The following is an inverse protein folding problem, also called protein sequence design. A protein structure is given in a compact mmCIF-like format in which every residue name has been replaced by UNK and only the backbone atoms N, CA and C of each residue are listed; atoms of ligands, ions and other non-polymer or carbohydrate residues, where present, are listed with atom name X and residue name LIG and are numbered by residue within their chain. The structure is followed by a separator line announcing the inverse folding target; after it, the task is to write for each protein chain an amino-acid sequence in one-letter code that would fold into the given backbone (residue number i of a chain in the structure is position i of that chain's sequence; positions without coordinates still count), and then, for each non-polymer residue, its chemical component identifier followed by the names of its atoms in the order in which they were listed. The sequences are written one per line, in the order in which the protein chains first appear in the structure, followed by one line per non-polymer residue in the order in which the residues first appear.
data_IF_617232168809
#
_entry.id   IF_617232168809
#
_cell.length_a   1.000
_cell.length_b   1.000
_cell.length_c   1.000
_cell.angle_alpha   90.00
_cell.angle_beta   90.00
_cell.angle_gamma   90.00
#
_symmetry.space_group_name_H-M   'P 1'
#
loop_
_entity.id
_entity.type
_entity.pdbx_description
1 polymer ?
#
# COMPACT_ATOMS: atom_id res chain seq x y z
N UNK A 1 -32.45 -33.95 58.34
CA UNK A 1 -33.18 -33.26 59.16
C UNK A 1 -32.66 -32.05 59.59
N UNK A 2 -32.93 -30.66 58.70
CA UNK A 2 -34.54 -29.85 57.85
C UNK A 2 -33.87 -28.82 57.83
N UNK A 3 -33.78 -29.00 56.41
CA UNK A 3 -33.81 -27.41 56.13
C UNK A 3 -35.26 -26.50 55.64
N UNK A 4 -35.39 -25.74 56.76
CA UNK A 4 -36.60 -25.09 57.56
C UNK A 4 -36.89 -23.83 57.94
N UNK A 5 -35.29 -23.30 58.32
CA UNK A 5 -35.39 -22.29 58.89
C UNK A 5 -34.84 -20.93 58.96
N UNK A 6 -34.66 -20.92 57.54
CA UNK A 6 -33.67 -19.47 57.12
C UNK A 6 -34.20 -19.09 55.85
N UNK A 7 -35.18 -18.95 55.42
CA UNK A 7 -36.19 -17.94 54.74
C UNK A 7 -36.99 -17.21 55.20
N UNK A 8 -37.46 -15.92 55.01
CA UNK A 8 -38.62 -15.26 55.73
C UNK A 8 -38.47 -14.87 56.85
N UNK A 9 -37.44 -14.04 57.22
CA UNK A 9 -37.51 -12.23 58.27
C UNK A 9 -37.40 -11.08 57.42
N UNK A 10 -38.57 -10.96 56.89
CA UNK A 10 -38.72 -9.46 56.05
C UNK A 10 -39.95 -9.67 55.67
N UNK A 11 -40.80 -8.41 56.46
CA UNK A 11 -42.12 -7.53 56.32
C UNK A 11 -42.16 -7.15 54.87
N UNK A 12 -43.10 -8.86 54.57
CA UNK A 12 -43.63 -8.22 52.84
C UNK A 12 -44.77 -7.73 53.13
N UNK A 13 -44.85 -6.48 53.06
CA UNK A 13 -45.63 -5.11 53.06
C UNK A 13 -46.22 -5.25 51.79
N UNK A 14 -46.82 -6.22 51.21
CA UNK A 14 -47.92 -6.01 50.17
C UNK A 14 -48.94 -4.86 50.30
N UNK A 15 -48.37 -3.81 49.41
CA UNK A 15 -48.57 -2.79 49.09
C UNK A 15 -50.53 -3.02 48.36
N UNK A 16 -51.40 -3.90 48.61
CA UNK A 16 -52.44 -3.70 47.87
C UNK A 16 -52.83 -2.40 47.27
N UNK A 17 -52.77 -2.02 46.42
CA UNK A 17 -53.26 -0.89 45.45
C UNK A 17 -54.54 -1.00 45.91
N UNK A 18 -55.21 -0.23 46.88
CA UNK A 18 -56.86 -0.65 46.47
C UNK A 18 -57.58 0.29 45.07
N UNK A 19 -58.08 -0.91 44.37
CA UNK A 19 -58.48 -0.41 43.12
C UNK A 19 -59.84 -0.41 43.50
N UNK A 20 -60.36 0.59 44.09
CA UNK A 20 -61.69 1.07 44.75
C UNK A 20 -62.10 1.59 42.76
N UNK A 21 -63.33 1.52 42.87
CA UNK A 21 -64.20 2.57 41.56
C UNK A 21 -63.48 3.83 41.91
N UNK A 22 -63.30 4.12 40.77
CA UNK A 22 -63.00 5.86 40.46
C UNK A 22 -64.30 6.60 40.28
N UNK A 23 -65.21 7.14 41.49
CA UNK A 23 -65.95 8.18 41.04
C UNK A 23 -65.66 9.10 40.86
N UNK A 24 -65.89 9.86 39.43
CA UNK A 24 -65.39 11.56 39.40
C UNK A 24 -66.87 11.93 39.76
N UNK A 25 -66.63 12.25 40.91
CA UNK A 25 -67.30 13.36 41.68
C UNK A 25 -66.61 14.67 41.80
N UNK A 26 -66.23 15.63 40.89
CA UNK A 26 -66.31 17.02 41.54
C UNK A 26 -67.12 17.47 42.90
N UNK A 27 -66.47 17.80 43.72
CA UNK A 27 -66.98 18.32 44.57
C UNK A 27 -67.68 20.04 44.18
N UNK A 28 -68.29 20.06 43.68
CA UNK A 28 -69.14 21.14 43.70
C UNK A 28 -70.83 21.43 43.69
N UNK A 29 -71.06 21.40 45.01
CA UNK A 29 -72.55 21.44 45.48
C UNK A 29 -72.61 22.77 45.26
N UNK A 30 -73.42 22.88 44.30
CA UNK A 30 -74.25 23.79 44.16
C UNK A 30 -75.51 23.47 43.00
N UNK A 31 -76.41 22.75 43.14
CA UNK A 31 -77.67 22.34 42.60
C UNK A 31 -77.99 23.91 41.91
N UNK A 32 -77.88 23.98 40.84
CA UNK A 32 -78.83 24.71 40.04
C UNK A 32 -80.03 24.59 39.21
N UNK A 33 -81.23 25.25 39.94
CA UNK A 33 -82.64 25.35 39.82
C UNK A 33 -82.98 26.64 38.62
N UNK A 34 -82.31 26.93 37.34
CA UNK A 34 -83.09 27.63 36.43
C UNK A 34 -82.19 27.04 35.26
N UNK A 35 -82.76 27.55 33.98
CA UNK A 35 -82.74 26.77 32.74
C UNK A 35 -81.83 28.46 31.89
N UNK A 36 -81.12 29.45 32.92
CA UNK A 36 -80.80 30.48 32.18
C UNK A 36 -79.28 30.42 32.63
N UNK A 37 -78.40 30.01 32.31
CA UNK A 37 -77.29 30.27 32.62
C UNK A 37 -76.09 30.06 31.56
N UNK A 38 -75.39 31.20 31.53
CA UNK A 38 -74.42 31.65 30.34
C UNK A 38 -73.12 30.26 30.81
N UNK A 39 -72.54 30.01 29.76
CA UNK A 39 -71.39 28.99 30.27
C UNK A 39 -70.34 29.62 31.08
N UNK A 40 -70.32 29.18 32.32
CA UNK A 40 -69.04 29.57 32.97
C UNK A 40 -67.93 29.39 32.18
N UNK A 41 -67.16 29.79 30.60
CA UNK A 41 -66.22 29.25 30.55
C UNK A 41 -65.15 29.33 31.60
N UNK A 42 -64.71 27.91 32.72
CA UNK A 42 -63.40 27.85 33.69
C UNK A 42 -62.37 28.28 32.75
N UNK A 43 -62.12 29.91 32.22
CA UNK A 43 -60.68 29.68 31.55
C UNK A 43 -59.73 28.89 32.38
N UNK A 44 -59.30 27.78 32.22
CA UNK A 44 -58.28 26.73 32.70
C UNK A 44 -56.82 27.87 32.29
N UNK A 45 -56.28 28.69 33.36
CA UNK A 45 -55.24 29.58 32.83
C UNK A 45 -53.86 28.82 32.94
N UNK A 46 -53.94 27.14 32.77
CA UNK A 46 -52.60 26.68 33.03
C UNK A 46 -53.07 25.19 31.62
N UNK A 47 -52.43 25.99 30.73
CA UNK A 47 -52.76 25.16 29.31
C UNK A 47 -51.65 24.30 29.17
N UNK A 48 -50.32 24.44 30.18
CA UNK A 48 -49.30 23.38 29.93
C UNK A 48 -50.06 22.32 31.22
N UNK A 49 -50.66 22.24 32.37
CA UNK A 49 -51.41 21.00 32.98
C UNK A 49 -51.98 20.11 31.87
N UNK A 50 -52.86 21.12 31.55
CA UNK A 50 -53.71 20.11 30.16
C UNK A 50 -53.08 19.16 28.95
N UNK A 51 -51.96 19.71 28.73
CA UNK A 51 -51.03 19.06 27.70
C UNK A 51 -50.03 18.20 28.41
N UNK A 52 -49.77 18.17 29.94
CA UNK A 52 -49.57 17.14 30.74
C UNK A 52 -50.67 15.93 30.54
N UNK A 53 -51.86 16.46 31.27
CA UNK A 53 -52.95 15.31 30.95
C UNK A 53 -53.43 14.62 30.17
N UNK A 54 -52.96 15.37 28.69
CA UNK A 54 -53.51 15.03 27.61
C UNK A 54 -52.43 13.90 26.34
N UNK A 55 -51.06 14.07 27.53
CA UNK A 55 -49.71 13.36 27.15
C UNK A 55 -50.42 11.90 27.71
N UNK A 56 -50.44 10.84 26.59
CA UNK A 56 -50.58 9.64 26.62
C UNK A 56 -49.58 8.68 26.37
N UNK A 57 -48.16 9.33 25.51
CA UNK A 57 -47.20 9.10 25.38
C UNK A 57 -46.16 8.13 26.70
N UNK A 58 -46.75 8.84 27.69
CA UNK A 58 -45.56 7.90 28.96
C UNK A 58 -44.13 8.25 28.36
N UNK A 59 -44.16 9.18 27.51
CA UNK A 59 -42.30 9.41 27.15
C UNK A 59 -41.54 10.84 27.96
N UNK A 60 -40.13 10.80 28.64
CA UNK A 60 -39.79 11.97 28.77
C UNK A 60 -40.06 13.29 28.09
N UNK A 61 -40.26 14.21 28.82
CA UNK A 61 -40.18 15.77 28.04
C UNK A 61 -39.21 15.77 26.83
N UNK A 62 -37.69 15.28 27.04
CA UNK A 62 -37.19 15.54 25.78
C UNK A 62 -37.18 14.64 25.05
N UNK A 63 -37.49 13.19 25.17
CA UNK A 63 -37.87 12.08 23.84
C UNK A 63 -38.58 12.99 23.10
N UNK A 64 -40.09 13.30 24.39
CA UNK A 64 -41.31 13.95 23.01
C UNK A 64 -41.13 15.20 22.50
N UNK A 65 -39.90 16.03 22.74
CA UNK A 65 -40.04 17.26 22.02
C UNK A 65 -38.87 16.95 20.71
N UNK A 66 -37.86 15.71 20.62
CA UNK A 66 -37.24 15.20 19.85
C UNK A 66 -37.90 14.98 18.34
N UNK A 67 -39.04 13.60 19.15
CA UNK A 67 -40.46 13.06 18.26
C UNK A 67 -40.73 14.55 17.39
N UNK A 68 -41.21 15.62 18.25
CA UNK A 68 -42.21 16.78 17.74
C UNK A 68 -40.91 17.85 16.83
N UNK A 69 -39.71 17.39 16.71
CA UNK A 69 -38.95 18.37 15.93
C UNK A 69 -38.43 19.79 16.90
N UNK A 70 -38.67 20.08 18.57
CA UNK A 70 -38.85 20.84 19.23
C UNK A 70 -37.34 20.22 20.43
N UNK A 71 -36.56 21.70 21.11
CA UNK A 71 -34.98 21.05 21.62
C UNK A 71 -35.58 20.26 22.83
N UNK A 72 -34.66 19.17 22.76
CA UNK A 72 -35.07 18.32 23.58
C UNK A 72 -34.67 18.38 25.10
N UNK A 73 -33.63 19.79 25.65
CA UNK A 73 -33.86 20.13 26.87
C UNK A 73 -33.31 21.13 26.93
N UNK A 74 -33.94 22.03 28.28
CA UNK A 74 -34.08 23.41 28.17
C UNK A 74 -32.59 23.85 28.91
N UNK A 75 -32.22 22.84 30.19
CA UNK A 75 -31.07 23.06 30.86
C UNK A 75 -30.21 22.28 30.16
N UNK A 76 -28.92 22.72 30.23
CA UNK A 76 -27.65 21.91 29.93
C UNK A 76 -27.29 20.61 31.05
N UNK A 77 -27.84 19.52 30.51
CA UNK A 77 -27.60 18.09 31.37
C UNK A 77 -26.46 17.77 31.03
N UNK A 78 -25.58 17.92 30.55
CA UNK A 78 -24.01 17.41 30.21
C UNK A 78 -23.13 18.66 29.81
N UNK A 79 -21.71 18.48 30.05
CA UNK A 79 -20.60 19.24 29.40
C UNK A 79 -20.79 20.07 28.39
N UNK A 80 -21.07 18.95 27.35
CA UNK A 80 -21.04 19.45 25.93
C UNK A 80 -22.45 19.72 25.62
N UNK A 81 -23.67 20.27 25.84
CA UNK A 81 -24.53 21.26 25.77
C UNK A 81 -24.22 22.56 26.09
N UNK A 82 -23.01 23.09 26.50
CA UNK A 82 -22.74 24.44 26.27
C UNK A 82 -21.53 24.47 25.62
N UNK A 83 -21.10 23.48 24.93
CA UNK A 83 -19.73 23.75 23.90
C UNK A 83 -20.66 24.63 22.33
N UNK A 84 -19.99 25.31 21.84
CA UNK A 84 -20.40 25.70 20.74
C UNK A 84 -20.78 24.93 19.47
N UNK A 85 -20.03 23.57 19.62
CA UNK A 85 -20.32 22.67 18.84
C UNK A 85 -21.55 22.30 18.42
N UNK A 86 -22.36 21.92 20.02
CA UNK A 86 -23.35 21.13 20.41
C UNK A 86 -24.53 22.63 19.78
N UNK A 87 -24.77 23.79 20.43
CA UNK A 87 -25.33 24.97 20.22
C UNK A 87 -25.14 25.26 18.38
N UNK A 88 -24.66 24.42 17.92
CA UNK A 88 -24.40 25.12 16.26
C UNK A 88 -25.17 23.85 16.03
N UNK A 89 -25.19 22.81 16.49
CA UNK A 89 -26.09 21.93 15.90
C UNK A 89 -27.37 21.74 16.36
N UNK A 90 -27.94 22.75 17.50
CA UNK A 90 -29.33 22.63 17.96
C UNK A 90 -29.78 23.84 17.00
N UNK A 91 -29.10 25.02 16.98
CA UNK A 91 -29.49 25.98 15.84
C UNK A 91 -29.87 25.08 14.15
N UNK A 92 -28.72 24.42 13.52
CA UNK A 92 -29.47 23.75 12.35
C UNK A 92 -30.86 22.80 12.62
N UNK A 93 -30.71 22.01 13.61
CA UNK A 93 -31.53 21.57 13.86
C UNK A 93 -33.09 21.97 14.34
N UNK A 94 -33.30 22.38 15.14
CA UNK A 94 -34.67 23.07 15.66
C UNK A 94 -34.67 24.77 15.28
N UNK A 95 -33.78 25.09 15.10
CA UNK A 95 -33.96 26.69 14.56
C UNK A 95 -33.58 27.91 15.85
N UNK A 96 -33.38 29.53 15.42
CA UNK A 96 -33.64 29.91 16.49
C UNK A 96 -34.28 29.76 17.85
N UNK A 97 -35.36 30.09 17.60
CA UNK A 97 -36.00 29.93 18.78
C UNK A 97 -35.47 29.08 19.84
N UNK A 98 -35.04 27.47 19.33
CA UNK A 98 -34.63 26.76 20.48
C UNK A 98 -33.14 27.28 20.76
N UNK A 99 -32.39 27.95 20.33
CA UNK A 99 -30.93 27.96 20.59
C UNK A 99 -31.06 29.07 21.65
N UNK A 100 -31.70 30.31 21.79
CA UNK A 100 -31.79 31.19 22.84
C UNK A 100 -30.64 32.11 22.82
N UNK A 101 -29.93 31.78 21.74
CA UNK A 101 -28.61 32.68 21.79
C UNK A 101 -28.38 33.63 20.58
N UNK A 102 -27.21 34.39 20.18
CA UNK A 102 -27.54 34.91 18.41
C UNK A 102 -27.27 33.88 17.64
N UNK A 103 -27.47 34.21 16.46
CA UNK A 103 -26.72 33.62 15.03
C UNK A 103 -24.96 33.35 15.25
N UNK A 104 -24.75 34.68 15.00
CA UNK A 104 -23.07 34.65 14.79
C UNK A 104 -22.43 34.01 15.71
N UNK A 105 -22.99 32.92 16.53
CA UNK A 105 -22.01 31.84 17.58
C UNK A 105 -21.56 31.01 16.17
N UNK A 106 -22.57 30.73 14.94
CA UNK A 106 -22.42 30.12 13.76
C UNK A 106 -20.86 30.38 12.86
N UNK A 107 -20.90 31.84 13.13
CA UNK A 107 -19.35 32.24 12.23
C UNK A 107 -18.31 31.96 12.99
N UNK A 108 -17.19 31.55 12.44
CA UNK A 108 -15.89 31.76 13.22
C UNK A 108 -15.20 33.05 13.94
N UNK A 109 -14.84 33.09 14.70
CA UNK A 109 -14.25 33.96 15.39
C UNK A 109 -12.95 34.89 14.55
N UNK A 110 -12.41 36.02 14.87
CA UNK A 110 -11.52 36.54 13.80
C UNK A 110 -9.91 35.68 14.29
N UNK A 111 -9.68 35.51 15.42
CA UNK A 111 -8.88 34.49 15.62
C UNK A 111 -8.72 32.92 15.00
N UNK A 112 -10.49 32.61 15.59
CA UNK A 112 -10.26 30.98 14.56
C UNK A 112 -10.25 31.13 12.99
N UNK A 113 -9.95 32.37 12.17
CA UNK A 113 -10.55 32.74 10.50
C UNK A 113 -8.50 32.76 10.51
N UNK A 114 -7.85 33.57 11.10
CA UNK A 114 -6.81 33.52 10.98
C UNK A 114 -5.74 32.33 10.58
N UNK A 115 -6.26 31.42 12.03
CA UNK A 115 -5.57 29.89 12.16
C UNK A 115 -6.11 29.20 10.91
N UNK A 116 -7.45 29.37 10.22
CA UNK A 116 -7.86 28.60 9.33
C UNK A 116 -7.16 28.74 7.74
N UNK A 117 -6.21 30.38 7.93
CA UNK A 117 -6.11 30.62 7.08
C UNK A 117 -4.51 30.49 7.23
N UNK A 118 -3.77 30.49 8.26
CA UNK A 118 -2.65 29.58 8.20
C UNK A 118 -2.46 28.54 8.25
N UNK A 119 -3.29 27.34 8.51
CA UNK A 119 -3.37 26.09 8.08
C UNK A 119 -3.60 26.07 6.73
N UNK A 120 -4.56 26.74 6.02
CA UNK A 120 -4.67 26.70 4.72
C UNK A 120 -3.12 26.86 3.44
N UNK A 121 -2.71 28.08 4.13
CA UNK A 121 -1.11 28.73 3.98
C UNK A 121 -0.42 27.15 3.96
N UNK A 122 -0.40 26.73 5.08
CA UNK A 122 0.80 25.39 5.39
C UNK A 122 0.73 24.45 4.53
N UNK A 123 -0.94 23.85 4.15
CA UNK A 123 -1.46 22.62 4.07
C UNK A 123 -1.88 22.54 2.52
N UNK A 124 -2.02 23.75 2.33
CA UNK A 124 -1.75 24.02 0.66
C UNK A 124 -1.63 25.29 0.10
N UNK A 125 0.44 25.37 0.08
CA UNK A 125 1.09 26.42 -0.14
C UNK A 125 0.93 26.51 -1.99
N UNK A 126 0.56 25.98 -2.72
CA UNK A 126 -0.04 25.80 -4.62
C UNK A 126 -1.65 26.77 -4.67
N UNK A 127 -1.21 27.76 -5.20
CA UNK A 127 -2.68 28.33 -6.01
C UNK A 127 -2.63 26.72 -7.01
N UNK A 128 -4.52 26.83 -7.67
CA UNK A 128 -4.44 25.76 -8.42
C UNK A 128 -4.42 25.97 -9.79
N UNK A 129 -3.74 27.01 -10.23
CA UNK A 129 -2.88 27.46 -11.58
C UNK A 129 -1.78 26.69 -11.60
N UNK A 130 -1.14 27.11 -10.39
CA UNK A 130 0.37 26.77 -9.97
C UNK A 130 0.56 25.09 -10.32
N UNK A 131 -0.59 24.30 -9.14
CA UNK A 131 -0.71 22.76 -9.10
C UNK A 131 -1.51 22.44 -10.55
N UNK A 132 -1.92 23.06 -11.54
CA UNK A 132 -2.33 22.70 -12.71
C UNK A 132 -0.85 22.80 -13.58
N UNK A 133 0.07 23.69 -13.47
CA UNK A 133 1.20 23.98 -14.21
C UNK A 133 2.28 22.61 -14.04
N UNK A 134 2.41 22.57 -12.79
CA UNK A 134 3.20 20.95 -11.91
C UNK A 134 2.60 19.81 -13.11
N UNK A 135 1.57 19.59 -12.96
CA UNK A 135 0.50 18.47 -13.48
C UNK A 135 1.07 18.16 -14.87
N UNK A 136 1.01 19.57 -15.39
CA UNK A 136 1.19 20.09 -16.96
C UNK A 136 2.63 19.20 -17.12
N UNK A 137 3.86 19.90 -16.77
CA UNK A 137 4.83 19.67 -16.61
C UNK A 137 5.18 18.04 -16.02
N UNK A 138 5.00 17.53 -15.40
CA UNK A 138 5.01 16.15 -15.11
C UNK A 138 4.95 15.28 -15.98
N UNK A 139 3.48 15.33 -16.62
CA UNK A 139 2.87 14.67 -17.57
C UNK A 139 3.96 14.69 -18.62
N UNK A 140 4.48 15.98 -19.26
CA UNK A 140 5.16 16.06 -20.29
C UNK A 140 6.07 15.20 -20.04
N UNK A 141 7.12 15.49 -18.62
CA UNK A 141 8.13 14.68 -18.66
C UNK A 141 8.00 13.19 -18.76
N UNK A 142 6.94 12.93 -18.11
CA UNK A 142 6.34 11.48 -17.92
C UNK A 142 6.16 10.54 -19.77
N UNK A 143 5.76 11.25 -20.68
CA UNK A 143 5.70 11.53 -22.22
C UNK A 143 7.18 11.14 -22.89
N UNK A 144 7.84 11.99 -22.35
CA UNK A 144 9.37 12.16 -22.86
C UNK A 144 10.45 11.32 -22.53
N UNK A 145 10.51 10.60 -21.36
CA UNK A 145 10.88 9.45 -20.63
C UNK A 145 10.06 8.01 -21.22
N UNK A 146 9.16 8.48 -21.63
CA UNK A 146 7.72 6.91 -22.60
C UNK A 146 8.53 6.98 -23.75
N UNK A 147 9.12 7.94 -24.54
CA UNK A 147 9.46 8.01 -25.70
C UNK A 147 10.85 7.79 -25.78
N UNK A 148 11.55 7.95 -25.09
CA UNK A 148 13.18 7.65 -25.28
C UNK A 148 13.21 6.20 -24.72
N UNK A 149 12.44 5.55 -23.73
CA UNK A 149 12.33 4.02 -23.62
C UNK A 149 12.00 3.76 -24.85
N UNK A 150 11.05 3.96 -25.65
CA UNK A 150 10.94 3.03 -26.94
C UNK A 150 11.23 3.47 -27.96
N UNK A 151 12.08 4.23 -28.02
CA UNK A 151 13.45 4.43 -28.51
C UNK A 151 14.32 3.87 -28.21
N UNK A 152 15.05 3.14 -27.27
CA UNK A 152 15.99 2.28 -26.82
C UNK A 152 15.28 0.60 -27.22
N UNK A 153 13.67 0.72 -26.89
CA UNK A 153 13.53 -0.90 -27.31
C UNK A 153 13.65 -0.91 -28.90
N UNK A 154 13.37 -0.06 -29.31
CA UNK A 154 13.29 -0.15 -31.11
C UNK A 154 14.63 -0.32 -31.54
N UNK A 155 15.94 0.60 -31.12
CA UNK A 155 17.09 0.37 -31.31
C UNK A 155 17.70 -1.36 -31.04
N UNK A 156 17.22 -1.90 -29.51
CA UNK A 156 17.68 -3.19 -29.10
C UNK A 156 16.44 -4.11 -30.37
N UNK A 157 15.50 -4.39 -30.45
CA UNK A 157 14.58 -5.23 -31.22
C UNK A 157 15.40 -4.80 -32.86
N UNK A 158 16.07 -3.83 -33.48
CA UNK A 158 16.71 -4.05 -34.78
C UNK A 158 17.77 -5.02 -34.72
N UNK A 159 18.22 -5.10 -33.75
CA UNK A 159 19.91 -5.58 -33.63
C UNK A 159 19.13 -7.22 -33.07
N UNK A 160 17.99 -7.45 -32.50
CA UNK A 160 17.93 -8.66 -31.72
C UNK A 160 18.12 -9.99 -32.74
N UNK A 161 17.60 -9.97 -33.75
CA UNK A 161 17.77 -10.68 -34.90
C UNK A 161 18.85 -11.56 -35.64
N UNK A 162 19.96 -10.19 -35.12
CA UNK A 162 21.43 -10.49 -35.44
C UNK A 162 21.89 -11.37 -34.22
N UNK A 163 21.59 -10.96 -33.13
CA UNK A 163 22.28 -11.67 -31.73
C UNK A 163 21.38 -12.74 -31.22
N UNK A 164 20.26 -13.47 -32.02
CA UNK A 164 19.63 -14.50 -31.99
C UNK A 164 20.36 -15.80 -32.91
N UNK A 165 20.93 -15.20 -34.10
CA UNK A 165 21.70 -15.88 -35.14
C UNK A 165 23.03 -15.75 -34.39
N UNK A 166 23.34 -14.98 -33.87
CA UNK A 166 24.70 -15.61 -33.16
C UNK A 166 25.05 -16.58 -32.02
N UNK A 167 23.79 -16.38 -30.95
CA UNK A 167 23.89 -17.50 -30.51
C UNK A 167 23.59 -18.95 -31.04
N UNK A 168 22.65 -19.06 -31.75
CA UNK A 168 22.33 -19.89 -32.75
C UNK A 168 23.69 -20.77 -32.89
N UNK A 169 24.91 -20.06 -33.96
CA UNK A 169 25.78 -20.44 -34.53
C UNK A 169 27.12 -20.86 -33.11
N UNK A 170 26.56 -20.17 -31.95
CA UNK A 170 27.59 -20.60 -30.89
C UNK A 170 27.25 -21.88 -30.25
N UNK A 171 25.55 -22.31 -30.11
CA UNK A 171 25.19 -23.40 -30.07
C UNK A 171 25.15 -24.66 -31.11
N UNK A 172 25.11 -24.51 -32.26
CA UNK A 172 25.49 -25.29 -33.55
C UNK A 172 27.17 -25.65 -33.26
N UNK A 173 28.42 -24.16 -33.02
CA UNK A 173 29.37 -24.70 -32.95
C UNK A 173 29.88 -26.15 -31.66
N UNK A 174 29.10 -25.29 -30.58
CA UNK A 174 28.99 -26.50 -29.53
C UNK A 174 28.75 -27.74 -29.70
N UNK A 175 27.65 -27.62 -29.99
CA UNK A 175 26.67 -29.53 -30.36
C UNK A 175 27.85 -30.07 -31.62
N UNK A 176 28.60 -29.26 -32.55
CA UNK A 176 29.65 -30.17 -33.36
C UNK A 176 30.60 -30.46 -32.74
N UNK A 177 31.21 -29.63 -32.06
CA UNK A 177 32.71 -29.55 -31.16
C UNK A 177 31.91 -30.95 -29.76
N UNK A 178 31.44 -31.00 -29.47
CA UNK A 178 30.70 -32.21 -28.27
C UNK A 178 30.72 -33.52 -29.05
N UNK A 179 29.87 -33.40 -30.58
CA UNK A 179 29.70 -34.67 -31.55
C UNK A 179 31.55 -35.04 -31.85
N UNK A 180 31.91 -34.55 -32.55
CA UNK A 180 33.35 -34.78 -32.34
C UNK A 180 33.77 -35.66 -31.49
N UNK A 181 33.77 -34.66 -30.38
CA UNK A 181 34.73 -34.83 -29.33
C UNK A 181 34.18 -36.46 -28.91
N UNK A 182 32.85 -36.94 -29.07
CA UNK A 182 31.97 -38.15 -28.53
C UNK A 182 32.63 -39.24 -29.24
N UNK A 183 32.35 -38.82 -30.94
CA UNK A 183 33.08 -39.96 -31.86
C UNK A 183 34.38 -40.05 -32.05
N UNK A 184 35.45 -39.14 -31.51
CA UNK A 184 36.88 -39.32 -31.13
C UNK A 184 37.37 -40.25 -29.56
N UNK A 185 36.03 -40.29 -28.93
CA UNK A 185 36.01 -41.03 -27.17
C UNK A 185 36.04 -42.48 -28.06
N UNK A 186 34.93 -42.39 -28.50
CA UNK A 186 34.42 -44.04 -29.25
C UNK A 186 35.35 -44.49 -30.02
N UNK A 187 35.84 -44.01 -31.29
CA UNK A 187 37.49 -44.66 -31.90
C UNK A 187 38.14 -45.00 -30.99
N UNK A 188 38.94 -44.03 -30.25
CA UNK A 188 39.42 -44.66 -29.72
C UNK A 188 39.15 -45.90 -28.35
N UNK A 189 37.87 -45.90 -27.51
CA UNK A 189 37.59 -47.03 -27.24
C UNK A 189 37.19 -48.47 -27.99
N UNK A 190 37.32 -48.32 -29.60
CA UNK A 190 36.99 -49.46 -30.17
C UNK A 190 38.65 -49.72 -30.28
N UNK A 191 39.70 -49.18 -30.90
CA UNK A 191 40.73 -49.37 -30.92
C UNK A 191 41.80 -50.01 -29.34
N UNK A 192 41.28 -49.46 -28.36
CA UNK A 192 41.99 -50.14 -27.19
C UNK A 192 41.18 -51.36 -27.54
N UNK A 193 39.62 -51.74 -27.44
CA UNK A 193 38.91 -52.65 -27.40
C UNK A 193 39.85 -53.83 -28.53
N UNK A 194 40.04 -53.45 -30.04
CA UNK A 194 40.81 -54.14 -30.44
C UNK A 194 42.04 -54.64 -30.55
N UNK A 195 43.13 -53.96 -29.52
CA UNK A 195 44.16 -54.31 -28.84
C UNK A 195 44.18 -55.23 -27.87
N UNK A 196 42.81 -55.18 -27.45
CA UNK A 196 43.08 -56.01 -26.14
C UNK A 196 42.13 -57.32 -26.34
N UNK A 197 41.42 -56.73 -27.59
CA UNK A 197 40.82 -58.52 -28.65
C UNK A 197 42.00 -59.33 -28.99
N UNK A 198 43.42 -58.58 -29.50
CA UNK A 198 44.14 -59.27 -30.36
C UNK A 198 45.10 -59.62 -28.99
N UNK A 199 45.08 -59.47 -27.87
CA UNK A 199 45.97 -59.58 -26.68
C UNK A 199 45.42 -60.81 -25.68
N UNK A 200 43.52 -61.42 -26.39
CA UNK A 200 43.04 -61.98 -25.82
C UNK A 200 42.49 -61.86 -24.29
N UNK A 201 43.08 -60.66 -23.62
CA UNK A 201 42.94 -60.16 -22.56
C UNK A 201 41.25 -59.65 -22.39
N UNK A 202 40.19 -59.60 -22.99
CA UNK A 202 39.19 -59.13 -22.94
C UNK A 202 38.34 -59.00 -21.92
N UNK A 203 38.44 -58.01 -20.62
CA UNK A 203 37.31 -58.16 -19.61
C UNK A 203 36.96 -56.65 -19.48
N UNK A 204 35.76 -56.21 -19.15
CA UNK A 204 35.85 -54.53 -18.92
C UNK A 204 35.98 -54.00 -18.09
N UNK A 205 36.31 -54.59 -17.26
CA UNK A 205 37.70 -53.97 -16.13
C UNK A 205 38.88 -53.33 -16.52
N UNK A 206 39.48 -54.71 -17.33
CA UNK A 206 40.87 -53.94 -17.99
C UNK A 206 40.39 -53.17 -19.47
N UNK A 207 39.29 -53.00 -20.07
CA UNK A 207 39.32 -51.76 -20.70
C UNK A 207 38.78 -50.76 -20.10
N UNK A 208 38.07 -50.62 -18.87
CA UNK A 208 38.13 -49.56 -18.41
C UNK A 208 40.01 -48.75 -17.45
N UNK A 209 40.36 -49.30 -17.27
CA UNK A 209 41.52 -49.42 -17.01
C UNK A 209 42.68 -48.80 -17.67
N UNK A 210 42.71 -49.53 -19.22
CA UNK A 210 43.28 -49.28 -20.57
C UNK A 210 43.12 -47.38 -20.87
N UNK A 211 41.57 -47.31 -20.82
CA UNK A 211 41.06 -46.21 -21.45
C UNK A 211 41.49 -44.91 -20.03
N UNK A 212 41.53 -45.35 -19.33
CA UNK A 212 42.20 -44.43 -17.94
C UNK A 212 43.07 -44.42 -18.23
N UNK A 213 44.12 -45.24 -18.34
CA UNK A 213 45.80 -44.71 -18.88
C UNK A 213 45.88 -43.82 -19.81
N UNK A 214 45.02 -44.67 -20.84
CA UNK A 214 45.53 -43.37 -22.18
C UNK A 214 45.14 -42.28 -22.14
N UNK A 215 43.96 -42.27 -21.44
CA UNK A 215 43.47 -40.40 -21.09
C UNK A 215 44.22 -39.61 -19.97
N UNK A 216 44.94 -40.45 -19.03
CA UNK A 216 45.86 -39.52 -18.06
C UNK A 216 47.21 -39.19 -19.00
N UNK A 217 47.88 -40.00 -20.00
CA UNK A 217 48.66 -39.69 -20.77
C UNK A 217 48.56 -38.38 -22.05
N UNK A 218 47.25 -38.50 -22.56
CA UNK A 218 47.07 -37.58 -23.03
C UNK A 218 46.32 -35.90 -22.39
N UNK A 219 46.23 -35.88 -21.01
CA UNK A 219 46.03 -35.08 -19.91
C UNK A 219 47.36 -34.94 -20.32
N UNK A 220 48.61 -35.31 -19.72
CA UNK A 220 50.02 -34.78 -19.86
C UNK A 220 50.25 -34.33 -20.99
N UNK A 221 50.00 -34.93 -22.23
CA UNK A 221 50.91 -34.23 -23.62
C UNK A 221 50.08 -33.01 -23.97
N UNK A 222 48.91 -32.86 -23.62
CA UNK A 222 47.90 -31.52 -23.48
C UNK A 222 48.01 -30.17 -22.39
N UNK A 223 48.85 -30.63 -21.47
CA UNK A 223 49.22 -29.69 -20.38
C UNK A 223 50.32 -29.15 -20.97
N UNK A 224 51.58 -29.86 -21.41
CA UNK A 224 53.06 -29.91 -22.07
C UNK A 224 52.50 -29.03 -23.39
N UNK A 225 51.32 -29.18 -23.94
CA UNK A 225 51.38 -28.22 -25.43
C UNK A 225 50.57 -26.92 -25.48
N UNK A 226 49.95 -27.20 -23.77
CA UNK A 226 49.57 -25.54 -23.07
C UNK A 226 50.59 -25.20 -22.73
N UNK A 227 51.78 -25.27 -22.49
CA UNK A 227 52.77 -24.57 -21.66
C UNK A 227 54.37 -24.09 -22.90
N UNK A 228 53.37 -25.19 -23.85
CA UNK A 228 54.66 -24.41 -24.98
C UNK A 228 54.03 -23.34 -26.10
N UNK A 229 52.56 -23.65 -25.61
CA UNK A 229 51.94 -22.30 -26.56
C UNK A 229 51.74 -21.48 -25.85
N UNK A 230 51.64 -21.15 -24.49
CA UNK A 230 51.58 -20.07 -23.66
C UNK A 230 53.11 -19.30 -23.59
N UNK A 231 54.16 -20.35 -23.64
CA UNK A 231 55.61 -20.03 -23.94
C UNK A 231 55.92 -19.04 -25.57
N UNK A 232 55.12 -19.63 -26.23
CA UNK A 232 55.03 -19.05 -27.96
C UNK A 232 54.77 -17.62 -27.49
N UNK A 233 53.47 -17.49 -26.99
CA UNK A 233 52.85 -16.42 -26.61
C UNK A 233 53.26 -15.10 -25.94
N UNK A 234 53.91 -15.47 -24.96
CA UNK A 234 54.93 -14.86 -24.23
C UNK A 234 56.06 -14.07 -25.12
N UNK A 235 56.54 -15.09 -25.75
CA UNK A 235 57.88 -14.78 -26.82
C UNK A 235 57.39 -13.56 -28.25
N UNK A 236 56.32 -13.71 -28.53
CA UNK A 236 55.39 -12.73 -29.33
C UNK A 236 54.67 -11.77 -29.25
N UNK A 237 54.62 -11.72 -27.88
CA UNK A 237 54.47 -9.92 -26.98
C UNK A 237 55.64 -9.71 -26.43
N UNK A 238 57.22 -10.29 -26.38
CA UNK A 238 57.70 -9.54 -25.98
C UNK A 238 58.58 -9.27 -27.30
N UNK A 239 58.59 -9.92 -28.38
CA UNK A 239 58.81 -9.43 -29.69
C UNK A 239 58.07 -8.19 -30.38
N UNK A 240 56.46 -7.98 -30.07
CA UNK A 240 56.22 -6.83 -30.18
C UNK A 240 56.38 -6.01 -29.69
N UNK A 241 56.81 -6.02 -28.14
CA UNK A 241 57.49 -4.60 -27.80
C UNK A 241 58.82 -4.54 -27.79
N UNK A 242 59.48 -4.89 -27.95
CA UNK A 242 60.76 -4.77 -28.75
C UNK A 242 61.03 -4.18 -29.45
N UNK A 243 59.75 -4.14 -30.86
CA UNK A 243 59.78 -3.95 -32.06
C UNK A 243 59.71 -2.56 -31.84
N UNK A 244 58.33 -2.45 -30.96
CA UNK A 244 57.37 -1.14 -30.28
C UNK A 244 58.45 -0.30 -29.85
N UNK A 245 59.33 -0.75 -29.01
CA UNK A 245 60.34 0.29 -28.25
C UNK A 245 61.72 0.51 -29.35
N UNK A 246 61.56 -0.22 -31.07
CA UNK A 246 62.41 0.39 -31.37
C UNK A 246 62.00 0.94 -32.08
N UNK A 247 60.52 1.23 -32.61
CA UNK A 247 60.08 2.36 -33.35
C UNK A 247 60.16 3.68 -32.56
N UNK A 248 59.82 3.59 -31.19
CA UNK A 248 59.91 4.50 -30.70
C UNK A 248 61.21 5.33 -30.37
N UNK A 249 62.44 4.24 -30.46
CA UNK A 249 63.77 5.09 -30.76
C UNK A 249 63.64 5.55 -31.45
N UNK A 250 63.45 5.29 -32.94
CA UNK A 250 63.97 5.29 -33.97
C UNK A 250 63.14 6.90 -34.16
N UNK A 251 61.83 7.12 -33.37
CA UNK A 251 60.99 8.76 -33.46
C UNK A 251 62.07 9.80 -32.87
N UNK A 252 62.41 9.06 -31.94
CA UNK A 252 63.60 9.84 -30.83
C UNK A 252 64.54 10.50 -31.70
N UNK A 253 65.23 9.14 -32.83
CA UNK A 253 66.49 9.80 -33.04
C UNK A 253 66.03 10.88 -34.03
N UNK A 254 65.48 10.64 -34.64
CA UNK A 254 64.87 11.51 -36.19
C UNK A 254 64.55 13.28 -35.66
N UNK A 255 63.88 12.91 -34.35
CA UNK A 255 63.39 14.09 -34.02
C UNK A 255 65.05 15.03 -33.19
N UNK A 256 66.17 14.45 -32.65
CA UNK A 256 67.45 15.21 -32.30
C UNK A 256 67.88 15.73 -33.52
N UNK A 257 68.10 14.99 -34.83
CA UNK A 257 68.83 15.31 -36.04
C UNK A 257 68.16 16.38 -36.62
N UNK A 258 66.74 16.81 -36.34
CA UNK A 258 66.40 17.77 -37.04
C UNK A 258 66.57 19.55 -36.09
N UNK A 259 66.81 19.09 -34.81
CA UNK A 259 67.05 20.31 -33.91
C UNK A 259 68.61 21.02 -33.80
N UNK A 260 69.52 19.77 -35.02
CA UNK A 260 70.88 20.50 -34.97
C UNK A 260 71.29 21.21 -36.25
N UNK A 261 69.87 21.74 -37.00
CA UNK A 261 70.21 22.33 -38.32
C UNK A 261 69.29 23.66 -38.73
N UNK A 262 68.98 24.34 -37.28
CA UNK A 262 69.05 25.71 -36.88
C UNK A 262 69.61 26.64 -36.49
#
# INVERSE_FOLDING_TARGET
MFIKQLIFNGPLKLRFQNIGPRYFFSKKNKIIESAEEEPILIEEKDYAELERKRNKSRLTEAHRNILLGKKPYNTPQDWFHETVKYKKRILGRYGMEALGEPAGLAWPTPEEVEDMKEYESLAHPLNIQERLQQIKEKKKMEEEALLAKQAEIEKKMATMKQLIAQVQEKIAQKQKVELEAKERRERKIEEIRRQLIAQGTMSTTKLTEAVTMAEKDEKKLKKELKKAKALEREKKIAERLLRESESNKAEEDEDETDSQQK
#
